data_IF_899305459549
#
_entry.id   IF_899305459549
#
_cell.length_a   1.000
_cell.length_b   1.000
_cell.length_c   1.000
_cell.angle_alpha   90.00
_cell.angle_beta   90.00
_cell.angle_gamma   90.00
#
_symmetry.space_group_name_H-M   'P 1'
#
loop_
_entity.id
_entity.type
_entity.pdbx_description
1 polymer ?
#
# COMPACT_ATOMS: atom_id res chain seq x y z
N UNK A 1 -5.46 -25.92 -13.44
CA UNK A 1 -4.79 -24.96 -14.04
C UNK A 1 -5.28 -23.62 -14.02
N UNK A 2 -4.90 -22.61 -12.92
CA UNK A 2 -5.04 -20.93 -12.86
C UNK A 2 -4.88 -20.16 -13.88
N UNK A 3 -6.18 -19.99 -14.57
CA UNK A 3 -6.00 -19.00 -15.78
C UNK A 3 -5.12 -17.54 -15.65
N UNK A 4 -3.82 -17.26 -16.02
CA UNK A 4 -2.90 -16.09 -15.30
C UNK A 4 -3.76 -14.39 -15.80
N UNK A 5 -4.69 -15.14 -16.71
CA UNK A 5 -5.29 -13.78 -17.52
C UNK A 5 -6.06 -12.95 -16.56
N UNK A 6 -6.65 -13.84 -15.46
CA UNK A 6 -7.18 -13.14 -13.82
C UNK A 6 -6.93 -11.82 -13.51
N UNK A 7 -5.15 -11.93 -13.26
CA UNK A 7 -4.84 -11.19 -12.88
C UNK A 7 -4.17 -10.06 -13.25
N UNK A 8 -4.49 -9.76 -14.69
CA UNK A 8 -3.37 -8.45 -15.10
C UNK A 8 -4.06 -7.48 -15.72
N UNK A 9 -5.72 -7.12 -14.75
CA UNK A 9 -6.26 -6.41 -14.93
C UNK A 9 -7.07 -5.81 -13.57
N UNK A 10 -6.73 -6.38 -12.69
CA UNK A 10 -6.97 -5.51 -10.91
C UNK A 10 -6.14 -4.31 -11.41
N UNK A 11 -6.50 -3.66 -10.74
CA UNK A 11 -6.03 -2.32 -10.41
C UNK A 11 -4.94 -2.41 -8.93
N UNK A 12 -3.85 -2.11 -8.82
CA UNK A 12 -2.75 -2.00 -8.39
C UNK A 12 -2.65 -1.13 -7.18
N UNK A 13 -3.69 -1.17 -6.19
CA UNK A 13 -4.03 -0.11 -4.98
C UNK A 13 -3.46 -0.57 -3.95
N UNK A 14 -2.32 0.49 -3.00
CA UNK A 14 -1.74 0.31 -2.03
C UNK A 14 -3.40 0.70 -1.19
N UNK A 15 -2.73 0.25 0.37
CA UNK A 15 -4.17 0.64 1.34
C UNK A 15 -2.86 0.82 2.68
N UNK A 16 -3.62 1.90 3.48
CA UNK A 16 -2.86 2.13 4.30
C UNK A 16 -4.24 2.51 5.43
N UNK A 17 -4.04 2.63 6.62
CA UNK A 17 -4.94 2.95 8.11
C UNK A 17 -4.29 4.11 8.90
N UNK A 18 -4.84 4.98 9.14
CA UNK A 18 -4.56 6.13 9.95
C UNK A 18 -5.96 6.70 10.51
N UNK A 19 -5.90 7.29 12.01
CA UNK A 19 -6.78 8.01 12.56
C UNK A 19 -7.45 9.31 12.00
N UNK A 20 -8.55 9.40 11.98
CA UNK A 20 -9.10 10.64 11.58
C UNK A 20 -8.89 11.61 12.50
N UNK A 21 -8.10 11.46 13.87
CA UNK A 21 -7.21 12.65 14.26
C UNK A 21 -6.11 12.70 14.35
N UNK A 22 -5.36 12.41 13.71
CA UNK A 22 -3.97 12.53 13.00
C UNK A 22 -3.74 13.59 12.10
N UNK A 23 -2.31 13.97 12.68
CA UNK A 23 -2.06 14.89 11.42
C UNK A 23 -1.97 14.71 9.95
N UNK A 24 -1.89 13.06 9.89
CA UNK A 24 -1.06 12.48 8.57
C UNK A 24 -2.94 12.40 7.90
N UNK A 25 -4.25 12.89 8.43
CA UNK A 25 -5.11 12.75 7.94
C UNK A 25 -5.54 14.05 7.23
N UNK A 26 -5.13 14.67 8.36
CA UNK A 26 -5.44 16.05 8.01
C UNK A 26 -4.62 16.47 6.60
N UNK A 27 -3.81 16.03 6.79
CA UNK A 27 -2.63 16.51 5.64
C UNK A 27 -2.64 15.78 4.61
N UNK A 28 -3.42 14.35 4.16
CA UNK A 28 -3.46 13.70 3.34
C UNK A 28 -4.88 14.40 2.45
N UNK A 29 -5.69 14.83 3.39
CA UNK A 29 -6.91 15.29 3.15
C UNK A 29 -6.91 16.71 2.47
N UNK A 30 -6.13 17.60 2.90
CA UNK A 30 -6.34 18.88 2.04
C UNK A 30 -5.10 18.75 0.88
N UNK A 31 -3.88 17.76 0.86
CA UNK A 31 -3.37 17.81 -0.46
C UNK A 31 -3.15 16.33 -0.74
N UNK A 32 -3.94 15.50 -1.35
CA UNK A 32 -4.01 13.83 -1.82
C UNK A 32 -2.63 13.50 -2.33
N UNK A 33 -1.65 14.60 -2.71
CA UNK A 33 -0.51 14.10 -2.98
C UNK A 33 0.44 13.01 -2.54
N UNK A 34 0.98 11.91 -2.65
CA UNK A 34 1.52 11.27 -1.18
C UNK A 34 2.63 10.10 -2.08
N UNK A 35 3.49 9.77 -0.98
CA UNK A 35 4.46 9.21 -1.68
C UNK A 35 4.46 7.79 -0.43
N UNK A 36 4.46 6.81 -0.96
CA UNK A 36 4.80 5.73 0.02
C UNK A 36 5.90 4.81 0.08
N UNK A 37 6.71 4.33 0.56
CA UNK A 37 7.37 4.15 0.64
C UNK A 37 7.29 2.53 1.23
N UNK A 38 8.07 1.15 0.34
CA UNK A 38 7.67 -0.17 0.85
C UNK A 38 9.12 -0.96 0.82
N UNK A 39 9.65 -1.29 2.03
CA UNK A 39 11.11 -1.58 1.98
C UNK A 39 10.56 -2.83 2.86
N UNK A 40 11.73 -3.94 2.60
CA UNK A 40 12.03 -5.10 3.62
C UNK A 40 13.05 -5.54 4.42
N UNK A 41 13.14 -4.37 4.87
CA UNK A 41 14.58 -3.96 6.48
C UNK A 41 13.68 -4.86 7.83
N UNK A 42 14.58 -5.87 7.83
CA UNK A 42 13.86 -6.43 9.43
C UNK A 42 13.89 -5.65 10.31
N UNK A 43 14.22 -4.94 10.63
CA UNK A 43 14.47 -3.66 11.49
C UNK A 43 15.80 -4.19 12.49
N UNK A 44 17.24 -5.29 12.33
CA UNK A 44 18.23 -5.90 12.46
C UNK A 44 19.10 -5.29 11.78
N UNK A 45 20.20 -5.02 12.90
CA UNK A 45 21.70 -4.16 12.06
C UNK A 45 22.40 -5.29 10.95
N UNK A 46 21.87 -6.57 10.75
CA UNK A 46 22.60 -7.10 10.04
C UNK A 46 21.92 -6.68 8.22
N UNK A 47 21.00 -6.13 8.32
CA UNK A 47 20.54 -5.79 7.25
C UNK A 47 20.50 -4.47 6.65
N UNK A 48 20.93 -3.61 6.81
CA UNK A 48 21.52 -2.39 6.00
C UNK A 48 22.03 -2.56 5.10
N UNK A 49 22.71 -3.41 4.17
CA UNK A 49 23.36 -3.29 3.22
C UNK A 49 22.74 -3.42 2.08
N UNK A 50 21.87 -4.32 2.23
CA UNK A 50 21.12 -5.14 0.87
C UNK A 50 19.26 -4.85 1.10
N UNK A 51 18.62 -4.06 1.92
CA UNK A 51 17.42 -3.53 1.64
C UNK A 51 17.05 -2.95 0.71
N UNK A 52 16.06 -3.82 -0.19
CA UNK A 52 15.29 -3.16 -1.41
C UNK A 52 14.26 -2.36 -1.04
N UNK A 53 13.92 -1.62 -1.53
CA UNK A 53 12.90 -0.16 -1.29
C UNK A 53 12.23 0.37 -2.64
N UNK A 54 11.03 0.22 -2.63
CA UNK A 54 9.95 0.42 -3.79
C UNK A 54 9.41 1.70 -3.50
N UNK A 55 9.16 3.34 -4.28
CA UNK A 55 8.65 4.09 -3.73
C UNK A 55 7.19 4.29 -4.73
N UNK A 56 5.98 4.43 -4.11
CA UNK A 56 4.99 4.15 -5.19
C UNK A 56 4.34 5.95 -4.97
N UNK A 57 3.85 6.60 -5.92
CA UNK A 57 3.98 8.17 -5.66
C UNK A 57 2.48 8.02 -6.63
N UNK A 58 1.42 9.16 -6.04
CA UNK A 58 0.26 9.08 -6.67
C UNK A 58 -0.74 10.23 -5.32
N UNK A 59 -2.05 9.79 -5.54
CA UNK A 59 -2.79 10.56 -5.24
C UNK A 59 -3.88 9.68 -4.02
N UNK A 60 -3.66 10.17 -2.94
CA UNK A 60 -3.98 8.99 -1.48
C UNK A 60 -5.76 10.12 -1.83
N UNK A 61 -6.48 8.81 -1.54
CA UNK A 61 -7.89 8.89 -0.98
C UNK A 61 -8.54 8.37 0.25
N UNK A 62 -9.64 8.80 0.69
CA UNK A 62 -9.90 8.19 1.77
C UNK A 62 -10.72 6.78 0.65
N UNK A 63 -11.10 5.57 2.01
CA UNK A 63 -11.86 4.52 1.22
C UNK A 63 -12.97 4.67 2.36
N UNK A 64 -14.31 4.52 1.76
CA UNK A 64 -15.35 4.57 1.87
C UNK A 64 -16.34 3.09 1.68
N UNK A 65 -16.69 2.69 3.34
CA UNK A 65 -17.04 1.17 3.48
C UNK A 65 -16.05 -0.03 2.74
N UNK A 66 -16.32 -1.05 2.60
CA UNK A 66 -15.37 -2.48 2.60
C UNK A 66 -15.23 -3.16 0.99
N UNK A 67 -14.28 -2.21 0.68
CA UNK A 67 -13.86 -3.23 -0.60
C UNK A 67 -13.91 -4.62 -0.42
N UNK A 68 -14.60 -5.32 -1.38
CA UNK A 68 -13.97 -6.38 -1.48
C UNK A 68 -12.78 -6.78 -1.36
N UNK A 69 -12.27 -7.75 0.08
CA UNK A 69 -11.18 -8.13 -0.52
C UNK A 69 -10.95 -9.63 -0.85
N UNK A 70 -10.52 -9.81 -2.31
CA UNK A 70 -10.26 -11.16 -2.85
C UNK A 70 -9.05 -11.48 -2.22
N UNK A 71 -9.67 -12.02 -0.88
CA UNK A 71 -8.37 -12.98 -0.36
C UNK A 71 -7.58 -13.42 -1.62
N UNK A 72 -6.45 -13.41 -1.49
CA UNK A 72 -5.31 -14.18 -2.70
C UNK A 72 -5.06 -15.61 -1.97
N UNK A 73 -5.65 -16.50 -2.49
CA UNK A 73 -5.62 -17.61 -1.45
C UNK A 73 -4.37 -17.98 -1.59
N UNK A 74 -4.36 -18.99 0.24
CA UNK A 74 -3.62 -19.38 0.80
C UNK A 74 -3.79 -20.32 0.27
N UNK A 75 -2.77 -20.95 -0.62
CA UNK A 75 -2.34 -22.70 -0.56
C UNK A 75 -1.68 -22.81 0.46
#
# INVERSE_FOLDING_TARGET
MINQQKFQNIPQMNKTATTRTTRKYANIISNPKAAMVIDNRSNREADFQKANAVTVTGKAREIKGSVPMKRQGRS
#
